data_IF_635114692211
#
_entry.id   IF_635114692211
#
_cell.length_a   1.000
_cell.length_b   1.000
_cell.length_c   1.000
_cell.angle_alpha   90.00
_cell.angle_beta   90.00
_cell.angle_gamma   90.00
#
_symmetry.space_group_name_H-M   'P 1'
#
loop_
_entity.id
_entity.type
_entity.pdbx_description
1 polymer ?
#
# COMPACT_ATOMS: atom_id res chain seq x y z
N UNK A 1 51.82 -18.27 3.17
CA UNK A 1 51.21 -18.51 4.58
C UNK A 1 51.10 -17.41 4.88
N UNK A 2 49.92 -16.92 5.30
CA UNK A 2 48.57 -16.15 5.78
C UNK A 2 48.51 -15.18 4.48
N UNK A 3 46.75 -14.66 5.04
CA UNK A 3 46.18 -13.79 4.28
C UNK A 3 45.64 -12.90 5.04
N UNK A 4 45.05 -11.81 3.40
CA UNK A 4 44.83 -10.02 4.13
C UNK A 4 43.42 -10.12 5.48
N UNK A 5 43.20 -11.00 6.09
CA UNK A 5 41.84 -11.12 6.72
C UNK A 5 42.17 -10.68 8.53
N UNK A 6 43.48 -10.29 8.55
CA UNK A 6 43.99 -10.04 10.08
C UNK A 6 44.23 -7.99 10.32
N UNK A 7 43.80 -7.49 9.30
CA UNK A 7 43.86 -6.17 9.61
C UNK A 7 42.61 -5.39 9.71
N UNK A 8 41.47 -5.81 9.27
CA UNK A 8 40.31 -5.35 10.05
C UNK A 8 39.16 -5.06 11.32
N UNK A 9 40.24 -6.08 12.00
CA UNK A 9 39.78 -6.58 13.36
C UNK A 9 40.84 -5.28 14.45
N UNK A 10 41.28 -4.68 14.01
CA UNK A 10 42.52 -3.48 15.06
C UNK A 10 41.00 -2.25 14.51
N UNK A 11 41.09 -1.85 13.74
CA UNK A 11 40.34 -1.00 13.46
C UNK A 11 38.93 -0.44 14.05
N UNK A 12 38.17 -1.65 14.29
CA UNK A 12 36.59 -1.44 15.19
C UNK A 12 37.03 -1.20 16.99
N UNK A 13 38.24 -1.23 17.39
CA UNK A 13 38.27 -1.07 18.93
C UNK A 13 38.55 -0.23 19.03
N UNK A 14 38.54 1.35 18.44
CA UNK A 14 39.33 2.60 18.78
C UNK A 14 38.04 3.74 18.86
N UNK A 15 36.50 3.37 18.35
CA UNK A 15 35.24 3.97 17.94
C UNK A 15 34.10 3.88 18.85
N UNK A 16 34.80 3.05 19.92
CA UNK A 16 33.09 2.85 21.14
C UNK A 16 33.70 3.63 22.59
N UNK A 17 33.90 5.01 22.67
CA UNK A 17 33.90 5.58 23.80
C UNK A 17 34.04 6.75 23.67
N UNK A 18 32.58 7.59 23.70
CA UNK A 18 32.47 9.13 24.86
C UNK A 18 30.71 8.99 24.47
N UNK A 19 29.62 8.64 25.08
CA UNK A 19 28.62 9.61 25.59
C UNK A 19 28.03 9.26 27.33
N UNK A 20 28.34 10.12 28.04
CA UNK A 20 28.36 10.16 29.31
C UNK A 20 26.64 9.70 29.51
N UNK A 21 26.32 8.75 31.06
CA UNK A 21 25.33 8.70 31.54
C UNK A 21 25.69 9.93 32.34
N UNK A 22 24.20 10.33 32.82
CA UNK A 22 23.79 11.56 33.86
C UNK A 22 22.91 10.48 34.53
N UNK A 23 23.08 10.27 36.16
CA UNK A 23 22.75 9.57 36.83
C UNK A 23 21.92 11.25 37.64
N UNK A 24 20.62 10.95 38.47
CA UNK A 24 20.68 11.78 39.64
C UNK A 24 20.71 10.84 40.91
N UNK A 25 21.13 11.44 42.14
CA UNK A 25 21.07 10.93 43.28
C UNK A 25 20.43 10.87 43.99
N UNK A 26 19.75 9.59 45.14
CA UNK A 26 19.73 9.55 46.15
C UNK A 26 18.93 7.96 46.36
N UNK A 27 19.48 7.87 47.85
CA UNK A 27 19.51 6.05 48.09
C UNK A 27 18.22 5.87 48.64
N UNK A 28 18.04 4.76 49.61
CA UNK A 28 17.26 3.73 49.89
C UNK A 28 16.92 4.01 51.50
N UNK A 29 16.00 3.71 52.18
CA UNK A 29 15.63 2.86 52.72
C UNK A 29 14.15 3.19 53.91
N UNK A 30 13.75 1.71 54.48
CA UNK A 30 12.67 1.32 55.36
C UNK A 30 11.69 1.51 55.01
N UNK A 31 10.50 0.71 55.34
CA UNK A 31 8.92 0.92 55.83
C UNK A 31 9.06 0.33 57.25
N UNK A 32 7.80 0.54 58.57
CA UNK A 32 6.46 1.68 58.80
C UNK A 32 6.97 1.73 59.99
N UNK A 33 5.54 2.41 60.92
CA UNK A 33 4.47 2.05 60.77
C UNK A 33 3.24 3.32 61.38
N UNK A 34 2.16 2.79 61.09
CA UNK A 34 1.09 3.14 61.02
C UNK A 34 0.88 4.91 62.19
N UNK A 35 -0.45 5.65 61.53
CA UNK A 35 -1.17 6.24 62.36
C UNK A 35 -2.50 7.43 60.92
N UNK A 36 -3.32 7.42 61.56
CA UNK A 36 -4.93 8.16 61.01
C UNK A 36 -4.13 9.37 60.73
N UNK A 37 -4.76 10.43 60.50
CA UNK A 37 -6.20 11.50 60.53
C UNK A 37 -6.50 11.97 58.98
N UNK A 38 -7.95 13.11 59.25
CA UNK A 38 -8.09 12.98 58.08
C UNK A 38 -7.84 14.25 57.44
N UNK A 39 -7.84 14.60 56.22
CA UNK A 39 -7.52 15.99 55.61
C UNK A 39 -7.84 16.16 54.47
N UNK A 40 -9.13 16.91 54.24
CA UNK A 40 -9.54 17.77 53.11
C UNK A 40 -8.69 17.95 51.76
N UNK A 41 -9.03 17.49 50.90
CA UNK A 41 -8.31 18.07 49.70
C UNK A 41 -9.50 17.75 49.05
N UNK A 42 -9.79 19.62 48.31
CA UNK A 42 -10.94 20.41 47.51
C UNK A 42 -10.27 19.70 46.08
N UNK A 43 -11.08 18.92 45.25
CA UNK A 43 -11.62 18.98 44.07
C UNK A 43 -13.11 18.32 43.78
N UNK A 44 -13.93 18.74 42.60
CA UNK A 44 -14.85 18.54 42.45
C UNK A 44 -14.97 17.07 41.77
N UNK A 45 -15.79 16.37 42.02
CA UNK A 45 -15.72 15.17 41.38
C UNK A 45 -16.32 15.11 39.82
N UNK A 46 -16.05 14.58 38.95
CA UNK A 46 -16.58 14.73 37.45
C UNK A 46 -17.99 14.11 37.39
N UNK A 47 -18.48 14.69 36.51
CA UNK A 47 -19.86 14.57 35.94
C UNK A 47 -19.94 13.11 35.52
N UNK A 48 -21.23 12.27 36.34
CA UNK A 48 -21.40 11.56 35.55
C UNK A 48 -21.84 11.27 34.07
N UNK A 49 -21.23 9.99 33.24
CA UNK A 49 -21.47 9.77 32.42
C UNK A 49 -23.10 9.60 31.84
N UNK A 50 -23.62 9.63 30.94
CA UNK A 50 -24.97 9.81 30.19
C UNK A 50 -25.12 8.06 29.76
N UNK A 51 -26.18 7.29 29.96
CA UNK A 51 -26.16 6.08 29.65
C UNK A 51 -26.37 6.15 27.92
N UNK A 52 -25.96 4.96 27.03
CA UNK A 52 -26.11 5.12 25.88
C UNK A 52 -26.77 4.67 25.19
N UNK A 53 -28.63 4.84 25.10
CA UNK A 53 -29.78 3.95 24.48
C UNK A 53 -29.92 5.39 23.22
N UNK A 54 -29.54 4.95 22.05
CA UNK A 54 -29.33 5.67 20.98
C UNK A 54 -28.44 5.41 19.79
N UNK A 55 -29.06 4.81 18.87
CA UNK A 55 -28.49 4.16 17.62
C UNK A 55 -27.80 5.14 16.88
N UNK A 56 -26.68 5.63 17.19
CA UNK A 56 -25.79 6.79 15.93
C UNK A 56 -24.58 5.68 14.98
N UNK A 57 -25.29 4.66 13.71
CA UNK A 57 -24.27 4.21 13.48
C UNK A 57 -23.46 5.12 12.74
N UNK A 58 -22.34 5.64 13.31
CA UNK A 58 -21.75 6.13 12.36
C UNK A 58 -20.47 5.05 11.59
N UNK A 59 -20.38 5.44 10.51
CA UNK A 59 -19.83 4.64 9.36
C UNK A 59 -18.17 4.19 10.11
N UNK A 60 -18.24 2.89 9.73
CA UNK A 60 -16.66 2.53 10.14
C UNK A 60 -15.82 3.16 9.14
N UNK A 61 -15.28 4.20 9.69
CA UNK A 61 -13.78 4.17 9.04
C UNK A 61 -12.61 2.83 9.15
N UNK A 62 -12.09 2.17 7.99
CA UNK A 62 -11.41 1.46 8.03
C UNK A 62 -9.84 1.02 8.79
N UNK A 63 -9.96 1.42 9.65
CA UNK A 63 -8.83 1.51 11.02
C UNK A 63 -7.53 2.03 10.21
N UNK A 64 -6.92 1.81 9.35
CA UNK A 64 -5.57 2.20 8.62
C UNK A 64 -5.75 3.60 9.32
N UNK A 65 -4.45 4.14 9.77
CA UNK A 65 -4.19 5.04 9.78
C UNK A 65 -3.67 5.90 8.40
N UNK A 66 -4.50 6.53 8.26
CA UNK A 66 -3.91 7.97 7.07
C UNK A 66 -2.87 8.50 7.96
N UNK A 67 -1.81 8.01 7.46
CA UNK A 67 -0.99 8.53 8.02
C UNK A 67 -0.12 9.72 7.53
N UNK A 68 0.04 11.10 8.33
CA UNK A 68 0.47 12.25 8.00
C UNK A 68 1.41 12.15 6.98
N UNK A 69 1.04 13.44 6.28
CA UNK A 69 1.43 13.55 4.93
C UNK A 69 3.17 13.40 4.74
N UNK A 70 3.49 13.72 5.73
CA UNK A 70 4.97 13.69 5.93
C UNK A 70 5.91 12.26 6.42
N UNK A 71 4.91 11.51 6.27
CA UNK A 71 5.29 9.57 6.33
C UNK A 71 5.64 9.24 4.74
N UNK A 72 5.34 9.64 3.68
CA UNK A 72 5.74 9.53 2.85
C UNK A 72 7.30 10.54 2.32
N UNK A 73 8.24 9.80 2.20
CA UNK A 73 9.28 10.77 1.44
C UNK A 73 9.13 11.35 0.76
N UNK A 74 8.07 11.75 -0.32
CA UNK A 74 7.84 12.47 -1.44
C UNK A 74 7.00 13.84 -0.88
N UNK A 75 7.95 15.05 -1.16
CA UNK A 75 7.32 16.77 -0.75
C UNK A 75 6.58 16.77 -1.91
N UNK A 76 5.05 17.06 -1.43
CA UNK A 76 4.46 17.61 -2.47
C UNK A 76 4.52 19.18 -2.49
N UNK A 77 4.78 19.88 -3.55
CA UNK A 77 4.63 20.88 -3.96
C UNK A 77 3.31 21.80 -3.78
N UNK A 78 3.62 23.08 -3.51
CA UNK A 78 2.52 24.12 -2.93
C UNK A 78 0.91 23.89 -4.60
N UNK A 79 1.63 23.81 -5.26
CA UNK A 79 1.08 23.84 -6.48
C UNK A 79 0.12 22.79 -6.91
N UNK A 80 0.67 21.44 -6.48
CA UNK A 80 0.23 20.31 -6.28
C UNK A 80 -1.03 20.09 -5.61
N UNK A 81 -0.40 20.50 -3.99
CA UNK A 81 -1.67 20.68 -3.02
C UNK A 81 -2.51 21.49 -3.51
N UNK A 82 -2.28 22.38 -3.89
CA UNK A 82 -3.93 23.16 -4.88
C UNK A 82 -4.63 22.96 -5.69
N UNK A 83 -4.02 21.93 -6.40
CA UNK A 83 -4.48 21.43 -7.54
C UNK A 83 -5.53 19.90 -6.79
N UNK A 84 -4.49 19.60 -5.99
CA UNK A 84 -5.43 18.38 -5.49
C UNK A 84 -6.02 18.53 -4.76
N UNK A 85 -6.13 19.66 -3.66
CA UNK A 85 -7.89 19.92 -3.40
C UNK A 85 -8.86 20.76 -3.87
N UNK A 86 -8.58 21.52 -5.47
CA UNK A 86 -9.13 21.90 -5.98
C UNK A 86 -10.15 20.69 -7.02
N UNK A 87 -9.39 19.62 -7.37
CA UNK A 87 -9.96 18.48 -7.86
C UNK A 87 -11.01 17.72 -7.36
N UNK A 88 -10.66 17.57 -5.40
CA UNK A 88 -11.60 16.94 -4.74
C UNK A 88 -12.50 17.76 -4.67
N UNK A 89 -12.88 19.35 -4.78
CA UNK A 89 -13.26 20.15 -4.15
C UNK A 89 -14.80 19.84 -5.35
N UNK A 90 -14.02 19.93 -6.40
CA UNK A 90 -15.18 20.05 -7.73
C UNK A 90 -15.46 18.67 -8.23
N UNK A 91 -14.95 18.07 -7.48
CA UNK A 91 -15.46 15.90 -7.87
C UNK A 91 -16.87 16.24 -8.73
N UNK A 92 -17.76 16.72 -8.27
CA UNK A 92 -19.26 16.68 -8.45
C UNK A 92 -19.66 17.82 -9.50
N UNK A 93 -19.07 18.81 -9.89
CA UNK A 93 -18.93 19.67 -10.73
C UNK A 93 -18.26 19.44 -12.20
N UNK A 94 -18.15 18.96 -13.15
CA UNK A 94 -17.81 18.74 -14.24
C UNK A 94 -17.43 19.98 -14.77
N UNK A 95 -18.23 21.16 -14.99
CA UNK A 95 -17.65 22.80 -15.54
C UNK A 95 -16.60 23.34 -14.68
N UNK A 96 -16.91 23.44 -13.53
CA UNK A 96 -15.79 23.75 -12.48
C UNK A 96 -14.32 23.00 -12.68
N UNK A 97 -14.59 22.13 -12.58
CA UNK A 97 -13.41 20.80 -12.48
C UNK A 97 -12.92 20.98 -13.81
N UNK A 98 -13.06 21.15 -15.24
CA UNK A 98 -12.95 21.67 -16.47
C UNK A 98 -12.05 22.44 -16.40
N UNK A 99 -12.91 23.69 -15.99
CA UNK A 99 -11.94 25.12 -15.68
C UNK A 99 -11.17 25.40 -14.67
N UNK A 100 -10.67 24.36 -14.08
CA UNK A 100 -9.33 24.25 -13.06
C UNK A 100 -8.49 23.42 -13.67
N UNK A 101 -9.11 22.29 -14.52
CA UNK A 101 -7.76 21.57 -14.97
C UNK A 101 -7.06 22.10 -16.04
N UNK A 102 -8.02 23.25 -16.86
CA UNK A 102 -7.54 24.31 -17.68
C UNK A 102 -6.84 25.45 -17.09
N UNK A 103 -6.66 25.92 -16.13
CA UNK A 103 -5.82 27.14 -15.83
C UNK A 103 -5.03 26.87 -14.75
N UNK A 104 -5.46 25.45 -13.73
CA UNK A 104 -4.39 24.98 -13.26
C UNK A 104 -3.41 23.83 -12.93
N UNK A 105 -4.14 23.05 -13.21
CA UNK A 105 -3.21 21.24 -13.78
C UNK A 105 -2.99 21.38 -15.02
N UNK A 106 -3.25 22.23 -16.24
CA UNK A 106 -2.49 22.14 -17.62
C UNK A 106 -1.28 22.46 -17.22
N UNK A 107 -0.60 23.30 -16.86
CA UNK A 107 0.25 24.07 -16.47
C UNK A 107 1.26 24.09 -15.14
N UNK A 108 1.02 22.44 -14.58
CA UNK A 108 1.85 21.90 -13.89
C UNK A 108 3.08 21.16 -14.22
N UNK A 109 4.08 21.40 -13.34
CA UNK A 109 5.12 20.69 -14.14
C UNK A 109 4.85 19.30 -13.76
N UNK A 110 6.25 18.19 -14.51
CA UNK A 110 5.91 16.79 -14.84
C UNK A 110 6.14 16.37 -13.16
N UNK A 111 7.19 17.14 -12.05
CA UNK A 111 7.30 16.44 -11.15
C UNK A 111 5.57 16.71 -10.12
N UNK A 112 4.86 17.46 -10.36
CA UNK A 112 3.68 17.83 -9.64
C UNK A 112 2.68 17.43 -10.71
N UNK A 113 2.06 17.01 -11.41
CA UNK A 113 1.69 16.33 -12.17
C UNK A 113 1.29 14.61 -11.62
N UNK A 114 2.74 14.40 -11.16
CA UNK A 114 2.88 12.89 -10.80
C UNK A 114 2.46 13.06 -9.43
N UNK A 115 3.33 13.80 -8.86
CA UNK A 115 2.82 14.04 -7.05
C UNK A 115 1.43 14.05 -6.59
N UNK A 116 0.30 14.80 -7.93
CA UNK A 116 -0.56 14.94 -7.68
C UNK A 116 -1.68 13.64 -7.98
N UNK A 117 -0.90 12.82 -9.02
CA UNK A 117 -1.46 11.16 -9.19
C UNK A 117 -1.42 10.10 -8.13
N UNK A 118 -0.47 10.31 -7.61
CA UNK A 118 0.13 9.49 -6.30
C UNK A 118 -0.91 9.81 -5.52
N UNK A 119 -0.94 10.64 -5.36
CA UNK A 119 -1.67 11.18 -4.20
C UNK A 119 -2.80 11.19 -3.96
N UNK A 120 -3.45 10.85 -5.26
CA UNK A 120 -5.10 10.82 -5.35
C UNK A 120 -5.51 9.38 -5.61
N UNK A 121 -4.58 8.16 -6.14
CA UNK A 121 -4.16 7.25 -6.04
C UNK A 121 -4.13 6.62 -4.48
N UNK A 122 -3.28 7.03 -3.64
CA UNK A 122 -3.06 7.04 -2.07
C UNK A 122 -4.54 6.88 -1.20
N UNK A 123 -5.14 8.11 -2.01
CA UNK A 123 -6.59 8.34 -0.84
C UNK A 123 -7.88 8.00 -1.64
N UNK A 124 -7.25 6.89 -2.44
CA UNK A 124 -8.28 6.15 -3.22
C UNK A 124 -9.37 7.21 -4.40
N UNK A 125 -9.28 8.27 -4.38
CA UNK A 125 -9.97 9.10 -4.90
C UNK A 125 -9.70 8.84 -6.99
N UNK A 126 -10.31 7.05 -6.90
CA UNK A 126 -9.47 6.74 -8.26
C UNK A 126 -10.39 7.85 -9.14
N UNK A 127 -11.38 7.77 -9.34
CA UNK A 127 -12.18 8.82 -10.56
C UNK A 127 -11.52 9.77 -11.24
N UNK A 128 -10.64 10.66 -10.14
CA UNK A 128 -10.14 11.81 -10.37
C UNK A 128 -8.69 11.39 -10.89
N UNK A 129 -7.67 10.18 -10.11
CA UNK A 129 -7.02 9.64 -10.33
C UNK A 129 -6.63 9.09 -12.29
N UNK A 130 -8.02 8.68 -12.51
CA UNK A 130 -7.68 8.29 -14.06
C UNK A 130 -8.04 9.60 -14.72
N UNK A 131 -8.86 10.55 -14.11
CA UNK A 131 -8.29 11.53 -14.89
C UNK A 131 -7.62 12.27 -15.07
N UNK A 132 -6.53 12.80 -14.07
CA UNK A 132 -5.08 12.92 -13.92
C UNK A 132 -4.14 12.04 -14.81
N UNK A 133 -4.32 10.76 -14.69
CA UNK A 133 -3.75 10.11 -15.76
C UNK A 133 -3.86 10.24 -17.39
N UNK A 134 -5.04 10.29 -17.54
CA UNK A 134 -5.37 10.44 -19.32
C UNK A 134 -4.90 12.02 -19.49
N UNK A 135 -4.83 13.28 -18.20
CA UNK A 135 -3.98 14.06 -18.73
C UNK A 135 -2.81 14.07 -18.62
N UNK A 136 -2.22 13.41 -17.89
CA UNK A 136 -0.53 13.07 -18.12
C UNK A 136 0.05 12.25 -19.28
N UNK A 137 -1.08 11.05 -19.56
CA UNK A 137 -0.88 10.92 -21.32
C UNK A 137 -0.76 11.71 -22.65
N UNK A 138 -1.13 12.80 -22.11
CA UNK A 138 -1.73 13.91 -23.48
C UNK A 138 -0.26 14.96 -23.36
N UNK A 139 0.66 14.85 -22.22
CA UNK A 139 1.80 15.79 -22.23
C UNK A 139 3.04 15.36 -23.02
N UNK A 140 3.69 16.34 -23.56
CA UNK A 140 4.67 16.08 -24.64
C UNK A 140 6.03 15.38 -24.19
N UNK A 141 5.98 15.45 -22.90
CA UNK A 141 7.00 14.63 -21.74
C UNK A 141 6.59 13.30 -21.46
N UNK A 142 5.57 12.89 -21.42
CA UNK A 142 5.02 11.66 -21.27
C UNK A 142 5.33 10.04 -21.89
N UNK A 143 6.32 9.55 -21.31
CA UNK A 143 6.65 7.76 -21.67
C UNK A 143 5.77 6.88 -20.66
N UNK A 144 5.19 5.92 -21.87
CA UNK A 144 4.67 4.64 -20.67
C UNK A 144 5.37 3.98 -19.74
N UNK A 145 4.93 4.11 -18.45
CA UNK A 145 5.78 3.76 -17.16
C UNK A 145 4.78 2.55 -16.27
N UNK A 146 5.55 1.65 -16.40
CA UNK A 146 5.07 0.21 -15.70
C UNK A 146 4.90 0.88 -14.22
N UNK A 147 5.25 0.94 -13.63
CA UNK A 147 5.27 2.04 -11.93
C UNK A 147 3.78 2.75 -12.07
N UNK A 148 3.63 3.71 -12.77
CA UNK A 148 2.29 4.32 -12.78
C UNK A 148 0.94 3.90 -13.33
N UNK A 149 1.03 2.69 -14.30
CA UNK A 149 -0.42 1.78 -14.45
C UNK A 149 -0.11 0.85 -13.16
N UNK A 150 1.04 0.30 -12.76
CA UNK A 150 0.56 -1.26 -11.37
C UNK A 150 0.15 -0.41 -10.33
N UNK A 151 0.74 0.97 -10.26
CA UNK A 151 -0.36 1.51 -8.99
C UNK A 151 -1.52 2.43 -9.28
N UNK A 152 -2.12 2.81 -10.61
CA UNK A 152 -3.35 3.42 -10.59
C UNK A 152 -4.33 1.89 -10.50
N UNK A 153 -3.98 0.47 -11.49
CA UNK A 153 -4.44 -0.61 -11.61
C UNK A 153 -5.15 -0.97 -9.79
N UNK A 154 -3.73 -0.83 -9.07
CA UNK A 154 -3.59 -1.15 -7.34
C UNK A 154 -4.82 -0.65 -6.73
N UNK A 155 -4.78 1.08 -7.27
CA UNK A 155 -6.07 1.58 -6.56
C UNK A 155 -7.10 1.42 -7.21
N UNK A 156 -7.57 1.28 -8.67
CA UNK A 156 -8.72 0.73 -8.69
C UNK A 156 -9.35 -0.57 -8.12
N UNK A 157 -8.27 -1.79 -8.28
CA UNK A 157 -8.62 -2.66 -7.12
C UNK A 157 -9.23 -2.73 -5.89
N UNK A 158 -8.29 -1.64 -5.08
CA UNK A 158 -8.71 -1.54 -3.59
C UNK A 158 -10.30 -0.47 -3.67
N UNK A 159 -10.71 0.01 -4.89
CA UNK A 159 -11.98 0.63 -4.79
C UNK A 159 -13.34 -0.21 -5.43
N UNK A 160 -12.53 -1.29 -5.76
CA UNK A 160 -13.65 -2.35 -5.87
C UNK A 160 -13.97 -1.93 -7.61
N UNK A 161 -13.35 -1.59 -8.39
CA UNK A 161 -13.33 -0.58 -9.39
C UNK A 161 -13.08 -1.90 -10.80
N UNK A 162 -13.14 -3.17 -10.51
CA UNK A 162 -12.26 -4.40 -11.13
C UNK A 162 -12.40 -3.81 -13.03
N UNK A 163 -13.88 -3.71 -13.39
CA UNK A 163 -14.34 -3.33 -14.69
C UNK A 163 -12.79 -2.09 -15.40
N UNK A 164 -12.88 -1.07 -14.84
CA UNK A 164 -11.76 0.30 -14.85
C UNK A 164 -10.57 -0.42 -14.97
N UNK A 165 -9.95 -1.03 -14.14
CA UNK A 165 -8.45 -1.89 -13.80
C UNK A 165 -8.43 -2.71 -14.93
N UNK A 166 -9.18 -3.17 -15.33
CA UNK A 166 -9.10 -4.63 -16.43
C UNK A 166 -8.67 -3.19 -17.42
N UNK A 167 -9.80 -2.34 -17.62
CA UNK A 167 -9.19 -1.31 -18.94
C UNK A 167 -7.95 -0.71 -19.23
N UNK A 168 -7.19 -0.21 -17.88
CA UNK A 168 -6.16 -0.07 -17.73
C UNK A 168 -4.99 -0.78 -17.75
N UNK A 169 -4.96 -1.88 -17.66
CA UNK A 169 -4.01 -2.95 -17.88
C UNK A 169 -3.96 -3.57 -19.50
N UNK A 170 -5.40 -3.03 -20.06
CA UNK A 170 -5.10 -3.48 -21.14
C UNK A 170 -4.44 -2.35 -22.26
N UNK A 171 -4.64 -1.09 -21.41
CA UNK A 171 -3.90 0.06 -22.35
C UNK A 171 -2.73 -0.03 -22.36
N UNK A 172 -2.22 -0.75 -20.99
CA UNK A 172 -1.00 -0.62 -20.65
C UNK A 172 -0.15 -1.89 -21.87
N UNK A 173 -0.61 -2.61 -22.28
CA UNK A 173 -0.32 -3.88 -23.24
C UNK A 173 0.16 -2.58 -24.30
N UNK A 174 -1.10 -1.70 -25.23
CA UNK A 174 -1.61 -1.10 -26.38
C UNK A 174 -0.62 -0.35 -26.55
N UNK A 175 0.12 0.22 -25.27
CA UNK A 175 1.41 0.91 -25.30
C UNK A 175 2.95 0.26 -25.20
N UNK A 176 2.63 -1.21 -25.97
CA UNK A 176 3.44 -2.48 -25.92
C UNK A 176 4.41 -2.12 -24.39
N UNK A 177 4.21 -2.30 -23.08
CA UNK A 177 4.52 -2.45 -21.75
C UNK A 177 4.44 -3.93 -21.43
N UNK A 178 5.40 -4.92 -21.38
CA UNK A 178 5.46 -5.85 -20.59
C UNK A 178 5.93 -5.96 -19.09
N UNK A 179 4.29 -6.28 -17.95
CA UNK A 179 5.34 -6.78 -16.72
C UNK A 179 6.48 -7.68 -16.35
N UNK A 180 7.34 -7.19 -15.83
CA UNK A 180 7.78 -8.07 -15.29
C UNK A 180 6.74 -8.84 -14.27
N UNK A 181 7.78 -10.46 -13.40
CA UNK A 181 7.04 -11.30 -12.72
C UNK A 181 6.60 -10.27 -11.64
N UNK A 182 7.44 -9.57 -11.02
CA UNK A 182 7.32 -8.90 -9.86
C UNK A 182 5.62 -7.84 -9.74
N UNK A 183 5.61 -7.32 -11.28
CA UNK A 183 4.45 -6.63 -10.91
C UNK A 183 3.00 -7.95 -11.61
N UNK A 184 3.24 -8.85 -12.41
CA UNK A 184 1.96 -9.77 -12.34
C UNK A 184 1.75 -10.33 -11.00
N UNK A 185 2.25 -10.36 -10.02
CA UNK A 185 2.70 -11.11 -8.87
C UNK A 185 2.05 -9.75 -7.65
N UNK A 186 1.99 -8.87 -7.66
CA UNK A 186 1.52 -6.95 -7.42
C UNK A 186 0.39 -7.18 -7.13
N UNK A 187 -0.14 -7.56 -9.14
CA UNK A 187 -1.46 -6.54 -9.51
C UNK A 187 -2.32 -8.35 -9.38
N UNK A 188 -1.88 -9.53 -9.31
CA UNK A 188 -2.61 -10.62 -9.20
C UNK A 188 -3.20 -10.67 -7.91
N UNK A 189 -2.31 -10.01 -6.59
CA UNK A 189 -2.14 -10.07 -5.21
C UNK A 189 -3.29 -8.95 -5.52
N UNK A 190 -2.86 -8.39 -5.94
CA UNK A 190 -4.66 -7.12 -5.94
C UNK A 190 -6.07 -7.17 -6.32
N UNK A 191 -5.76 -8.26 -7.20
CA UNK A 191 -7.14 -8.84 -7.66
C UNK A 191 -7.68 -9.33 -7.11
N UNK A 192 -6.75 -10.90 -6.26
CA UNK A 192 -6.99 -11.88 -5.12
C UNK A 192 -7.78 -11.16 -3.87
N UNK A 193 -6.95 -9.62 -3.51
CA UNK A 193 -7.16 -9.54 -1.80
C UNK A 193 -8.72 -8.75 -1.77
N UNK A 194 -8.80 -8.16 -3.24
CA UNK A 194 -10.14 -7.42 -3.19
C UNK A 194 -11.37 -7.81 -3.73
N UNK A 195 -11.02 -9.39 -4.45
CA UNK A 195 -12.20 -10.04 -4.06
C UNK A 195 -12.48 -10.65 -5.79
N UNK A 196 -11.96 -10.51 -6.55
CA UNK A 196 -12.29 -10.85 -7.94
C UNK A 196 -10.85 -11.75 -8.81
N UNK A 197 -11.14 -13.17 -8.23
CA UNK A 197 -10.42 -14.51 -8.12
C UNK A 197 -10.67 -14.69 -10.15
N UNK A 198 -11.28 -14.15 -10.64
CA UNK A 198 -11.18 -14.47 -12.26
C UNK A 198 -10.48 -13.23 -12.79
N UNK A 199 -10.91 -12.36 -12.39
CA UNK A 199 -9.57 -11.49 -12.83
C UNK A 199 -7.87 -11.14 -12.67
N UNK A 200 -7.88 -11.71 -11.98
CA UNK A 200 -6.69 -12.32 -11.28
C UNK A 200 -6.06 -13.52 -12.21
N UNK A 201 -7.09 -14.37 -12.53
CA UNK A 201 -6.70 -15.26 -13.27
C UNK A 201 -6.92 -15.22 -14.84
N UNK A 202 -7.52 -13.54 -15.49
CA UNK A 202 -7.33 -13.21 -16.49
C UNK A 202 -5.54 -12.51 -16.95
N UNK A 203 -4.95 -11.61 -15.76
CA UNK A 203 -4.17 -11.60 -15.62
C UNK A 203 -2.57 -12.79 -15.51
N UNK A 204 -2.89 -13.52 -14.87
CA UNK A 204 -2.37 -15.12 -14.76
C UNK A 204 -1.81 -15.81 -16.36
N UNK A 205 -3.48 -15.79 -16.57
CA UNK A 205 -3.08 -16.35 -18.63
C UNK A 205 -2.23 -15.41 -19.37
N UNK A 206 -2.21 -13.66 -19.06
CA UNK A 206 -1.59 -13.01 -19.70
C UNK A 206 0.43 -12.89 -19.58
N UNK A 207 0.12 -13.48 -17.98
CA UNK A 207 1.40 -13.92 -17.70
C UNK A 207 2.07 -15.22 -19.09
N UNK A 208 1.43 -15.92 -18.58
CA UNK A 208 2.04 -16.75 -19.75
C UNK A 208 2.56 -17.12 -21.49
N UNK A 209 1.60 -15.93 -21.83
CA UNK A 209 1.65 -15.30 -23.13
C UNK A 209 2.15 -14.27 -23.16
N UNK A 210 3.60 -14.03 -21.68
CA UNK A 210 4.07 -12.97 -21.66
C UNK A 210 5.77 -13.99 -22.41
N UNK A 211 6.66 -13.05 -23.47
CA UNK A 211 7.63 -13.22 -23.76
C UNK A 211 8.83 -13.17 -22.98
N UNK A 212 8.79 -12.89 -21.69
CA UNK A 212 9.28 -13.68 -20.31
C UNK A 212 8.65 -14.95 -20.02
N UNK A 213 9.47 -15.71 -19.89
CA UNK A 213 9.37 -17.21 -18.78
C UNK A 213 8.96 -17.23 -17.80
N UNK A 214 7.32 -17.06 -17.10
CA UNK A 214 6.82 -17.80 -16.00
C UNK A 214 7.82 -17.65 -15.13
N UNK A 215 7.91 -17.04 -14.11
CA UNK A 215 8.42 -17.32 -12.42
C UNK A 215 7.99 -17.59 -11.34
N UNK A 216 8.35 -18.27 -10.47
CA UNK A 216 7.91 -18.89 -9.39
C UNK A 216 6.93 -17.98 -8.55
N UNK A 217 7.21 -16.94 -8.49
CA UNK A 217 6.60 -15.74 -7.47
C UNK A 217 5.53 -15.17 -7.74
N UNK A 218 4.57 -15.38 -8.75
CA UNK A 218 3.38 -15.13 -9.11
C UNK A 218 2.25 -16.43 -9.09
N UNK A 219 2.77 -17.96 -8.98
CA UNK A 219 2.49 -18.55 -9.03
C UNK A 219 2.26 -19.05 -7.23
N UNK A 220 3.12 -18.23 -6.37
CA UNK A 220 3.08 -18.73 -4.87
C UNK A 220 1.77 -17.62 -4.11
N UNK A 221 1.54 -16.43 -5.00
CA UNK A 221 0.85 -15.54 -4.50
C UNK A 221 -0.55 -16.30 -5.38
N UNK A 222 -0.67 -16.73 -6.08
CA UNK A 222 -2.07 -17.37 -6.48
C UNK A 222 -2.83 -18.64 -5.35
N UNK A 223 -1.69 -19.81 -5.52
CA UNK A 223 -1.95 -20.84 -5.12
C UNK A 223 -2.47 -20.54 -3.40
N UNK A 224 -1.55 -19.09 -3.11
CA UNK A 224 -2.09 -18.36 -1.57
C UNK A 224 -3.33 -18.01 -1.45
N UNK A 225 -3.84 -17.26 -2.74
CA UNK A 225 -4.98 -16.39 -2.81
C UNK A 225 -6.11 -16.80 -3.20
N UNK A 226 -5.76 -18.18 -4.09
CA UNK A 226 -6.86 -19.28 -4.33
C UNK A 226 -7.33 -20.29 -3.23
N UNK A 227 -6.50 -20.15 -2.26
CA UNK A 227 -7.61 -21.15 -1.46
C UNK A 227 -8.78 -21.28 -1.22
N UNK A 228 -9.64 -20.12 -1.07
CA UNK A 228 -11.27 -20.85 -1.01
C UNK A 228 -12.00 -20.83 -2.41
N UNK A 229 -11.00 -21.09 -3.39
CA UNK A 229 -11.55 -21.49 -5.29
C UNK A 229 -10.76 -22.57 -5.16
N UNK A 230 -10.56 -24.03 -4.49
CA UNK A 230 -10.12 -24.86 -5.05
C UNK A 230 -10.07 -25.63 -6.75
N UNK A 231 -10.71 -25.12 -7.75
CA UNK A 231 -10.70 -25.46 -8.94
C UNK A 231 -9.76 -24.40 -9.91
N UNK A 232 -9.83 -23.34 -9.30
CA UNK A 232 -8.69 -22.44 -9.63
C UNK A 232 -7.49 -22.58 -8.92
N UNK A 233 -7.31 -23.29 -8.15
CA UNK A 233 -6.06 -23.07 -7.53
C UNK A 233 -5.59 -24.81 -7.92
N UNK A 234 -6.17 -25.36 -7.75
CA UNK A 234 -5.83 -26.83 -8.88
C UNK A 234 -5.21 -26.66 -9.86
N UNK A 235 -5.55 -25.71 -10.80
CA UNK A 235 -5.05 -25.42 -12.69
C UNK A 235 -4.20 -24.87 -12.28
N UNK A 236 -3.59 -23.62 -11.61
CA UNK A 236 -2.20 -23.12 -11.10
C UNK A 236 -1.05 -23.83 -11.01
N UNK A 237 -1.88 -24.98 -10.14
CA UNK A 237 -1.03 -25.86 -9.24
C UNK A 237 -0.54 -26.88 -10.65
N UNK A 238 -1.14 -27.65 -11.36
CA UNK A 238 -1.10 -28.55 -12.32
C UNK A 238 0.05 -27.93 -12.93
N UNK A 239 -0.17 -26.36 -13.69
CA UNK A 239 0.47 -25.44 -14.54
C UNK A 239 1.84 -24.94 -14.34
N UNK A 240 1.92 -24.97 -12.56
CA UNK A 240 3.47 -25.37 -12.31
C UNK A 240 3.86 -26.59 -12.14
N UNK A 241 3.51 -27.43 -11.72
CA UNK A 241 4.43 -28.56 -11.51
C UNK A 241 5.12 -29.11 -13.40
N UNK A 242 3.96 -28.74 -13.88
CA UNK A 242 4.54 -29.06 -15.50
C UNK A 242 5.48 -27.80 -15.96
N UNK A 243 5.41 -26.98 -15.60
CA UNK A 243 6.35 -25.63 -15.96
C UNK A 243 7.38 -25.52 -15.06
N UNK A 244 7.72 -26.24 -13.91
CA UNK A 244 8.77 -26.71 -12.89
C UNK A 244 8.56 -27.95 -12.22
N UNK A 245 8.96 -28.55 -13.31
CA UNK A 245 9.08 -30.47 -13.27
C UNK A 245 10.07 -30.65 -12.24
N UNK A 246 11.33 -29.97 -12.11
CA UNK A 246 11.93 -30.09 -10.80
C UNK A 246 11.92 -29.30 -8.89
N UNK A 247 10.64 -28.36 -9.19
CA UNK A 247 10.35 -27.72 -8.24
C UNK A 247 8.96 -28.44 -7.47
N UNK A 248 8.96 -28.30 -6.09
CA UNK A 248 7.67 -28.64 -5.64
C UNK A 248 7.12 -27.60 -4.83
N UNK A 249 5.92 -26.87 -5.53
CA UNK A 249 5.72 -26.44 -4.07
C UNK A 249 4.96 -26.80 -3.08
N UNK A 250 5.34 -26.43 -1.50
CA UNK A 250 4.57 -27.21 -0.73
C UNK A 250 3.46 -26.64 -0.32
N UNK A 251 2.76 -27.50 -0.47
CA UNK A 251 1.42 -27.43 -0.48
C UNK A 251 0.62 -28.70 1.15
N UNK A 252 0.92 -27.67 2.00
CA UNK A 252 0.58 -28.29 3.41
C UNK A 252 -1.21 -28.90 3.30
N UNK A 253 -1.35 -30.05 4.10
CA UNK A 253 -2.50 -30.48 4.43
C UNK A 253 -4.09 -29.80 4.77
N UNK A 254 -4.75 -30.43 3.81
CA UNK A 254 -6.18 -28.97 4.03
C UNK A 254 -6.71 -28.90 5.68
N UNK A 255 -6.28 -30.19 6.57
CA UNK A 255 -6.89 -30.01 7.34
C UNK A 255 -5.81 -29.03 8.76
N UNK A 256 -5.14 -28.83 8.05
CA UNK A 256 -4.13 -27.17 8.94
C UNK A 256 -5.23 -25.96 8.69
N UNK A 257 -6.37 -25.83 7.86
CA UNK A 257 -7.06 -24.50 7.61
C UNK A 257 -8.27 -24.65 8.32
N UNK A 258 -8.76 -25.85 8.89
CA UNK A 258 -10.12 -25.48 9.84
C UNK A 258 -11.12 -25.59 9.27
N UNK A 259 -11.66 -25.45 8.44
CA UNK A 259 -13.02 -25.64 6.97
C UNK A 259 -13.84 -26.55 7.26
N UNK A 260 -14.24 -26.97 8.79
CA UNK A 260 -15.74 -27.60 9.08
C UNK A 260 -16.89 -26.65 8.73
#
# INVERSE_FOLDING_TARGET
MATPRANLARLLLHLRRRCPKIQPPFSASSSPPHGLLAGSSLWPPPPSSPSPGGAWRRAFHDGRPRGPLWRSKKLIGKEALFAIQGLKRFKGDEEKLADLVKRHVARLLKADKLAVLGELERQEEVDLAVKMFRIIQKEDWYKPDMYMYKDLIIALAKCKKMDEAMVIWGNMRDENLFPDSQTYAEVIRGFLRYGSPSDAMNIYEDMKKSPDPPEELPFRVLLKGLLPHPLLRNRVKQDFEELFPERHIYDPPEEIFGME
#
